data_IF_469551729844
#
_entry.id   IF_469551729844
#
_cell.length_a   1.000
_cell.length_b   1.000
_cell.length_c   1.000
_cell.angle_alpha   90.00
_cell.angle_beta   90.00
_cell.angle_gamma   90.00
#
_symmetry.space_group_name_H-M   'P 1'
#
loop_
_entity.id
_entity.type
_entity.pdbx_description
1 polymer ?
#
# COMPACT_ATOMS: atom_id res chain seq x y z
N UNK A 1 -27.74 -36.14 19.76
CA UNK A 1 -26.26 -36.64 19.82
C UNK A 1 -25.89 -34.87 19.43
N UNK A 2 -24.92 -34.18 20.43
CA UNK A 2 -24.49 -33.29 20.12
C UNK A 2 -23.20 -33.46 19.57
N UNK A 3 -23.33 -32.65 17.72
CA UNK A 3 -22.10 -32.33 17.36
C UNK A 3 -21.01 -31.67 17.90
N UNK A 4 -20.17 -32.41 18.92
CA UNK A 4 -19.08 -31.39 19.47
C UNK A 4 -17.90 -31.33 18.17
N UNK A 5 -18.55 -30.59 17.42
CA UNK A 5 -17.48 -29.94 16.58
C UNK A 5 -15.92 -29.24 17.31
N UNK A 6 -15.28 -29.85 17.07
CA UNK A 6 -13.89 -29.76 17.82
C UNK A 6 -12.93 -29.72 16.88
N UNK A 7 -13.35 -29.75 15.33
CA UNK A 7 -12.53 -29.22 14.40
C UNK A 7 -12.00 -27.91 14.83
N UNK A 8 -10.32 -27.65 15.16
CA UNK A 8 -9.72 -26.22 15.28
C UNK A 8 -10.34 -25.18 14.23
N UNK A 9 -10.84 -23.94 14.54
CA UNK A 9 -12.02 -23.21 13.77
C UNK A 9 -10.18 -22.92 12.89
N UNK A 10 -9.90 -22.97 11.27
CA UNK A 10 -8.71 -22.67 10.71
C UNK A 10 -8.42 -20.79 11.59
N UNK A 11 -7.45 -20.96 11.25
CA UNK A 11 -6.49 -19.71 12.19
C UNK A 11 -6.77 -18.58 10.90
N UNK A 12 -7.51 -17.50 11.40
CA UNK A 12 -7.70 -16.62 10.91
C UNK A 12 -6.91 -15.31 10.98
N UNK A 13 -6.17 -14.94 10.24
CA UNK A 13 -5.00 -13.35 9.87
C UNK A 13 -5.81 -12.07 9.36
N UNK A 14 -5.48 -11.11 9.66
CA UNK A 14 -5.78 -9.94 9.50
C UNK A 14 -4.56 -8.87 8.86
N UNK A 15 -4.56 -8.22 7.99
CA UNK A 15 -3.32 -7.34 7.27
C UNK A 15 -4.01 -6.21 7.32
N UNK A 16 -3.76 -5.10 7.91
CA UNK A 16 -4.32 -3.91 7.61
C UNK A 16 -3.09 -2.79 7.25
N UNK A 17 -4.06 -1.80 6.47
CA UNK A 17 -2.48 -1.04 6.05
C UNK A 17 -3.09 0.48 6.10
N UNK A 18 -2.44 1.50 6.43
CA UNK A 18 -2.70 2.54 7.02
C UNK A 18 -1.96 3.35 5.53
N UNK A 19 -2.60 3.41 4.52
CA UNK A 19 -1.94 3.93 3.68
C UNK A 19 -2.40 5.57 3.31
N UNK A 20 -1.75 6.01 2.55
CA UNK A 20 -1.92 7.66 2.27
C UNK A 20 -3.28 8.16 1.79
N UNK A 21 -3.92 7.42 0.95
CA UNK A 21 -5.19 8.19 0.05
C UNK A 21 -6.03 6.47 0.92
N UNK A 22 -6.19 5.97 1.31
CA UNK A 22 -7.05 4.78 1.84
C UNK A 22 -6.27 3.66 2.60
N UNK A 23 -7.06 3.12 3.47
CA UNK A 23 -7.08 2.30 4.37
C UNK A 23 -7.37 0.92 3.85
N UNK A 24 -6.74 0.08 4.12
CA UNK A 24 -6.73 -1.62 3.20
C UNK A 24 -7.11 -2.14 4.72
N UNK A 25 -7.75 -3.60 4.47
CA UNK A 25 -7.73 -4.64 5.40
C UNK A 25 -8.07 -5.83 4.38
N UNK A 26 -7.39 -6.78 4.20
CA UNK A 26 -7.36 -8.39 4.22
C UNK A 26 -7.71 -9.23 5.18
N UNK A 27 -8.54 -9.98 4.84
CA UNK A 27 -8.40 -11.57 6.07
C UNK A 27 -8.64 -12.61 4.75
N UNK A 28 -7.92 -13.03 5.71
CA UNK A 28 -6.86 -14.43 5.34
C UNK A 28 -7.16 -15.71 6.40
N UNK A 29 -7.76 -16.77 5.96
CA UNK A 29 -7.27 -18.35 6.32
C UNK A 29 -6.27 -19.42 5.79
N UNK A 30 -5.57 -20.17 6.48
CA UNK A 30 -4.80 -20.96 6.28
C UNK A 30 -6.10 -22.83 5.98
N UNK A 31 -6.06 -22.78 4.93
CA UNK A 31 -6.71 -24.46 5.45
C UNK A 31 -6.22 -25.38 3.68
N UNK A 32 -5.13 -26.45 4.48
CA UNK A 32 -4.87 -27.18 4.21
C UNK A 32 -3.39 -26.89 3.65
N UNK A 33 -2.62 -26.41 4.19
CA UNK A 33 -1.31 -25.43 3.82
C UNK A 33 -1.39 -24.31 2.98
N UNK A 34 -2.51 -24.00 2.85
CA UNK A 34 -2.51 -22.85 1.41
C UNK A 34 -3.87 -21.54 1.89
N UNK A 35 -3.39 -20.49 1.69
CA UNK A 35 -3.85 -19.12 2.02
C UNK A 35 -5.01 -18.79 1.18
N UNK A 36 -6.12 -18.55 2.01
CA UNK A 36 -7.32 -18.30 1.17
C UNK A 36 -8.16 -17.28 1.59
N UNK A 37 -8.26 -16.18 0.93
CA UNK A 37 -8.40 -14.96 1.64
C UNK A 37 -10.31 -15.21 1.82
N UNK A 38 -10.51 -14.52 2.42
CA UNK A 38 -11.67 -14.52 3.49
C UNK A 38 -12.72 -13.15 2.71
N UNK A 39 -12.08 -11.73 2.92
CA UNK A 39 -12.95 -11.06 2.43
C UNK A 39 -11.61 -9.64 2.90
N UNK A 40 -11.75 -8.85 1.47
CA UNK A 40 -11.49 -7.72 1.85
C UNK A 40 -11.80 -6.36 1.86
N UNK A 41 -11.25 -5.50 2.52
CA UNK A 41 -12.02 -3.92 3.20
C UNK A 41 -11.09 -2.58 2.36
N UNK A 42 -11.60 -1.87 1.69
CA UNK A 42 -11.02 -0.80 1.23
C UNK A 42 -12.07 0.26 1.55
N UNK A 43 -11.31 1.70 2.43
CA UNK A 43 -11.83 2.89 2.35
C UNK A 43 -10.80 3.90 2.08
N UNK A 44 -11.72 4.81 1.42
CA UNK A 44 -10.95 6.52 1.01
C UNK A 44 -10.61 6.99 2.14
N UNK A 45 -9.82 7.13 3.24
CA UNK A 45 -9.43 8.20 4.10
C UNK A 45 -9.08 9.43 4.03
N UNK A 46 -8.10 9.78 2.56
CA UNK A 46 -7.41 10.69 2.39
C UNK A 46 -6.55 11.44 3.43
N UNK A 47 -5.98 10.38 4.05
CA UNK A 47 -5.00 10.94 5.55
C UNK A 47 -4.09 12.18 5.00
N UNK A 48 -3.33 11.51 3.69
CA UNK A 48 -2.20 12.59 3.89
C UNK A 48 -3.19 14.02 3.03
N UNK A 49 -4.43 14.25 2.57
CA UNK A 49 -4.90 15.80 2.54
C UNK A 49 -4.70 16.37 4.02
N UNK A 50 -5.00 15.93 4.72
CA UNK A 50 -4.59 16.46 6.09
C UNK A 50 -3.12 17.07 6.82
N UNK A 51 -1.88 16.45 5.93
CA UNK A 51 -1.28 17.05 6.53
C UNK A 51 -0.11 18.24 5.63
N UNK A 52 -0.38 19.22 6.61
CA UNK A 52 -0.10 20.33 6.64
C UNK A 52 1.64 20.62 5.36
N UNK A 53 2.09 22.03 5.54
CA UNK A 53 3.35 22.53 5.28
C UNK A 53 4.37 22.09 6.16
N UNK A 54 3.70 22.02 7.75
CA UNK A 54 4.29 22.06 9.28
C UNK A 54 4.79 20.23 9.24
N UNK A 55 3.81 19.18 8.33
CA UNK A 55 3.52 18.24 8.63
C UNK A 55 3.11 17.73 9.91
N UNK A 56 2.27 18.60 10.21
CA UNK A 56 0.95 18.10 11.41
C UNK A 56 0.03 17.71 10.62
N UNK A 57 -0.91 16.40 11.03
CA UNK A 57 -2.03 15.82 10.86
C UNK A 57 -3.51 17.01 11.01
N UNK A 58 -3.99 17.30 10.17
CA UNK A 58 -5.32 18.15 10.42
C UNK A 58 -6.33 17.15 11.70
N UNK A 59 -7.05 18.09 12.12
CA UNK A 59 -7.83 17.17 13.16
C UNK A 59 -8.86 16.52 12.28
N UNK A 60 -9.30 17.08 11.83
CA UNK A 60 -10.64 16.51 10.40
C UNK A 60 -9.35 14.94 9.82
N UNK A 61 -8.82 15.13 9.35
CA UNK A 61 -8.09 13.89 9.05
C UNK A 61 -7.41 12.96 9.93
N UNK A 62 -7.23 12.72 11.51
CA UNK A 62 -7.56 12.56 12.03
C UNK A 62 -8.57 11.50 12.53
N UNK A 63 -10.01 12.42 12.62
CA UNK A 63 -11.33 12.03 13.10
C UNK A 63 -11.54 11.24 11.54
N UNK A 64 -11.57 11.47 10.37
CA UNK A 64 -11.92 10.71 9.51
C UNK A 64 -10.75 8.99 9.60
N UNK A 65 -9.69 9.37 9.95
CA UNK A 65 -9.04 7.86 10.01
C UNK A 65 -9.42 7.13 11.32
N UNK A 66 -9.78 7.52 12.44
CA UNK A 66 -10.42 7.13 13.84
C UNK A 66 -11.40 5.77 13.22
N UNK A 67 -12.02 7.09 12.72
CA UNK A 67 -13.49 6.83 12.09
C UNK A 67 -13.17 5.03 11.38
N UNK A 68 -12.43 5.11 10.44
CA UNK A 68 -12.15 4.21 9.44
C UNK A 68 -11.58 3.04 10.65
N UNK A 69 -10.88 3.21 11.65
CA UNK A 69 -10.38 2.19 12.47
C UNK A 69 -11.77 1.61 13.46
N UNK A 70 -12.05 2.28 13.68
CA UNK A 70 -13.61 1.73 14.43
C UNK A 70 -14.49 1.10 13.76
N UNK A 71 -14.40 0.64 12.56
CA UNK A 71 -15.09 -0.59 11.46
C UNK A 71 -14.32 -1.29 11.50
N UNK A 72 -12.68 -1.06 10.95
CA UNK A 72 -12.10 -2.40 10.67
C UNK A 72 -12.37 -3.38 12.60
N UNK A 73 -12.15 -2.81 13.60
CA UNK A 73 -12.27 -2.98 14.70
C UNK A 73 -13.11 -4.14 15.09
N UNK A 74 -14.60 -3.22 14.71
CA UNK A 74 -16.12 -3.96 14.46
C UNK A 74 -15.25 -5.43 13.25
N UNK A 75 -15.21 -5.34 12.37
CA UNK A 75 -14.60 -6.55 11.81
C UNK A 75 -13.64 -7.17 12.06
N UNK A 76 -13.10 -6.79 12.51
CA UNK A 76 -12.13 -7.84 13.87
C UNK A 76 -11.88 -8.56 15.02
N UNK A 77 -13.77 -8.27 15.02
CA UNK A 77 -13.62 -9.08 16.87
C UNK A 77 -13.71 -9.99 16.89
N UNK A 78 -12.87 -10.57 18.06
CA UNK A 78 -12.39 -11.89 18.24
C UNK A 78 -11.13 -12.42 17.67
N UNK A 79 -10.72 -11.97 16.92
CA UNK A 79 -9.70 -11.77 16.56
C UNK A 79 -8.20 -11.41 17.51
N UNK A 80 -7.54 -12.49 17.55
CA UNK A 80 -6.43 -12.54 18.82
C UNK A 80 -5.37 -11.54 18.22
N UNK A 81 -4.07 -10.39 19.08
CA UNK A 81 -3.55 -9.74 18.83
C UNK A 81 -2.28 -10.49 17.74
N UNK A 82 -2.01 -11.91 18.48
CA UNK A 82 -1.10 -11.91 17.43
C UNK A 82 -1.35 -12.72 16.18
N UNK A 83 -2.62 -12.46 15.57
CA UNK A 83 -3.59 -12.94 13.86
C UNK A 83 -3.85 -11.23 13.63
N UNK A 84 -3.75 -10.29 13.86
CA UNK A 84 -3.92 -9.06 13.30
C UNK A 84 -2.09 -8.50 13.25
N UNK A 85 -2.22 -7.68 11.78
CA UNK A 85 -0.77 -6.74 11.79
C UNK A 85 -1.38 -5.35 11.51
N UNK A 86 -0.95 -4.33 11.76
CA UNK A 86 -1.35 -2.68 11.27
C UNK A 86 0.12 -2.26 10.94
N UNK A 87 -0.09 -1.95 9.87
CA UNK A 87 0.95 -0.89 9.48
C UNK A 87 0.73 0.36 9.29
N UNK A 88 1.67 1.25 9.72
CA UNK A 88 1.45 2.26 9.12
C UNK A 88 2.24 3.47 7.68
N UNK A 89 2.31 3.62 6.59
CA UNK A 89 3.15 3.85 6.01
C UNK A 89 3.48 5.71 5.67
N UNK A 90 3.55 6.12 4.52
CA UNK A 90 3.88 7.22 4.31
C UNK A 90 3.25 8.02 5.30
N UNK A 91 2.34 8.46 5.10
CA UNK A 91 2.04 9.90 6.27
C UNK A 91 2.03 9.72 7.41
N UNK A 92 1.79 8.44 7.80
CA UNK A 92 2.43 8.23 9.57
C UNK A 92 3.71 8.65 9.60
N UNK A 93 4.40 8.16 8.99
CA UNK A 93 6.03 8.66 8.61
C UNK A 93 6.46 9.83 9.06
N UNK A 94 5.83 10.63 7.98
CA UNK A 94 6.07 12.33 7.71
C UNK A 94 5.34 13.14 8.92
N UNK A 95 4.11 12.57 9.54
CA UNK A 95 3.24 13.18 10.66
C UNK A 95 4.22 13.76 12.04
N UNK A 96 4.63 14.60 12.35
CA UNK A 96 5.09 15.40 13.58
C UNK A 96 3.84 14.56 14.84
N UNK A 97 3.32 14.89 14.73
CA UNK A 97 2.15 14.71 15.55
C UNK A 97 1.60 13.07 15.51
N UNK A 98 2.33 11.97 14.91
CA UNK A 98 1.75 10.44 14.39
C UNK A 98 1.27 9.96 15.99
N UNK A 99 2.10 9.96 16.71
CA UNK A 99 2.01 9.45 17.91
C UNK A 99 0.37 10.58 19.15
N UNK A 100 0.15 11.18 18.46
CA UNK A 100 -1.24 11.70 19.37
C UNK A 100 -2.18 10.85 18.03
N UNK A 101 -2.13 10.96 16.97
CA UNK A 101 -2.96 10.29 15.97
C UNK A 101 -2.73 8.30 16.89
N UNK A 102 -1.77 8.14 17.12
CA UNK A 102 -1.71 6.73 17.62
C UNK A 102 -1.97 6.22 18.69
N UNK A 103 -1.88 7.22 19.74
CA UNK A 103 -2.99 7.14 21.42
C UNK A 103 -4.18 7.59 21.42
N UNK A 104 -4.51 7.84 20.35
CA UNK A 104 -6.45 8.00 19.90
C UNK A 104 -6.92 6.45 19.05
N UNK A 105 -5.65 6.24 17.96
CA UNK A 105 -6.22 4.79 17.79
C UNK A 105 -6.38 3.84 18.94
N UNK A 106 -5.39 3.77 19.58
CA UNK A 106 -5.12 3.20 20.55
C UNK A 106 -6.97 2.52 21.46
N UNK A 107 -7.32 3.99 21.43
CA UNK A 107 -8.86 3.87 21.66
C UNK A 107 -9.96 3.06 20.77
N UNK A 108 -9.55 3.10 19.79
CA UNK A 108 -10.78 2.46 18.58
C UNK A 108 -10.34 1.21 18.53
N UNK A 109 -9.30 0.87 18.10
CA UNK A 109 -8.71 -0.60 17.90
C UNK A 109 -7.52 -1.12 18.88
N UNK A 110 -8.10 -2.24 19.05
CA UNK A 110 -7.32 -2.81 20.44
C UNK A 110 -5.63 -3.72 19.82
N UNK A 111 -5.21 -3.17 18.52
CA UNK A 111 -4.26 -3.73 17.94
C UNK A 111 -3.25 -2.86 17.98
N UNK A 112 -1.75 -3.06 18.00
CA UNK A 112 -0.82 -1.87 17.70
C UNK A 112 -0.32 -1.85 16.60
N UNK A 113 -0.45 -0.36 16.28
CA UNK A 113 0.11 0.32 14.65
C UNK A 113 1.35 0.13 14.47
N UNK A 114 2.17 -0.39 13.48
CA UNK A 114 3.67 -0.20 13.53
C UNK A 114 3.50 0.47 12.23
N UNK A 115 4.55 1.63 12.34
CA UNK A 115 4.63 2.86 11.41
C UNK A 115 6.37 2.20 11.03
N UNK A 116 6.12 1.53 9.71
CA UNK A 116 6.93 1.00 8.75
C UNK A 116 8.13 1.81 7.93
N UNK A 117 9.36 1.63 8.21
CA UNK A 117 9.87 2.32 6.89
C UNK A 117 9.68 1.86 5.39
N UNK A 118 9.94 2.95 4.19
CA UNK A 118 9.85 3.23 3.10
C UNK A 118 10.13 1.78 2.25
N UNK A 119 11.64 1.07 2.91
CA UNK A 119 12.50 0.29 2.65
C UNK A 119 11.82 -1.26 3.07
N UNK A 120 11.06 -0.92 4.00
CA UNK A 120 10.21 -2.47 4.58
C UNK A 120 8.63 -2.87 3.85
N UNK A 121 7.70 -1.59 3.64
CA UNK A 121 7.46 -1.47 2.81
C UNK A 121 7.33 -1.99 1.00
N UNK A 122 8.54 -2.01 0.51
CA UNK A 122 8.69 -1.60 -0.37
C UNK A 122 8.68 -3.33 -0.77
N UNK A 123 9.83 -3.79 0.70
CA UNK A 123 10.28 -5.71 0.95
C UNK A 123 8.91 -6.08 1.19
N UNK A 124 7.87 -5.47 1.69
CA UNK A 124 6.44 -6.39 2.05
C UNK A 124 5.45 -6.40 0.37
N UNK A 125 5.51 -5.23 0.04
CA UNK A 125 4.92 -5.64 -1.17
C UNK A 125 5.69 -6.22 -2.04
N UNK A 126 6.75 -6.40 -2.34
CA UNK A 126 7.47 -7.38 -3.53
C UNK A 126 7.27 -8.78 -3.17
N UNK A 127 6.90 -9.35 -1.79
CA UNK A 127 6.73 -10.45 -0.90
C UNK A 127 4.95 -10.57 -1.14
N UNK A 128 4.17 -10.00 -1.12
CA UNK A 128 2.85 -9.57 -1.46
C UNK A 128 2.96 -9.97 -3.49
N UNK A 129 3.73 -9.45 -3.72
CA UNK A 129 3.31 -10.06 -5.34
C UNK A 129 4.01 -11.24 -5.52
N UNK A 130 4.95 -12.08 -5.17
CA UNK A 130 5.85 -12.87 -5.11
C UNK A 130 4.56 -14.17 -4.46
N UNK A 131 4.36 -13.70 -3.63
CA UNK A 131 3.08 -14.88 -3.35
C UNK A 131 1.51 -14.81 -4.10
N UNK A 132 1.34 -13.92 -5.00
CA UNK A 132 -0.09 -13.88 -5.60
C UNK A 132 0.70 -13.87 -7.17
N UNK A 133 1.78 -13.30 -7.79
CA UNK A 133 1.80 -13.46 -8.83
C UNK A 133 2.57 -14.93 -9.43
N UNK A 134 2.00 -15.56 -10.53
CA UNK A 134 3.01 -17.20 -10.64
C UNK A 134 4.08 -17.26 -11.92
N UNK A 135 4.14 -15.68 -12.43
CA UNK A 135 5.42 -15.54 -13.11
C UNK A 135 6.70 -15.97 -12.61
N UNK A 136 7.43 -16.63 -13.26
CA UNK A 136 8.73 -17.33 -13.10
C UNK A 136 9.70 -15.99 -13.03
N UNK A 137 11.37 -16.41 -12.83
CA UNK A 137 12.16 -15.43 -13.10
C UNK A 137 12.44 -13.73 -11.60
N UNK A 138 13.02 -13.09 -12.48
CA UNK A 138 13.38 -12.10 -11.46
C UNK A 138 12.27 -11.18 -12.12
N UNK A 139 11.70 -10.54 -11.02
CA UNK A 139 11.15 -9.46 -11.27
C UNK A 139 11.21 -8.27 -10.76
N UNK A 140 10.74 -7.01 -11.51
CA UNK A 140 10.54 -5.84 -11.35
C UNK A 140 9.38 -5.02 -10.38
N UNK A 141 9.09 -4.89 -9.43
CA UNK A 141 7.53 -4.24 -8.77
C UNK A 141 7.89 -2.95 -8.97
N UNK A 142 6.67 -1.98 -8.88
CA UNK A 142 6.74 -1.12 -9.01
C UNK A 142 5.37 -0.78 -8.51
N UNK A 143 5.37 0.37 -6.97
CA UNK A 143 3.63 0.58 -6.31
C UNK A 143 3.84 1.89 -6.49
N UNK A 144 2.67 2.58 -7.36
CA UNK A 144 2.69 4.19 -6.81
C UNK A 144 1.31 4.33 -5.74
N UNK A 145 1.68 4.60 -4.71
CA UNK A 145 0.59 4.92 -3.61
C UNK A 145 0.69 6.44 -3.45
N UNK A 146 0.07 7.02 -2.46
CA UNK A 146 -0.37 7.91 -2.18
C UNK A 146 0.54 9.58 -2.28
N UNK A 147 1.39 8.77 -1.08
CA UNK A 147 2.85 9.43 -0.54
C UNK A 147 3.86 9.25 -1.13
N UNK A 148 4.39 7.94 -1.12
CA UNK A 148 5.58 7.32 -1.67
C UNK A 148 5.33 6.32 -2.98
N UNK A 149 6.76 5.91 -3.41
CA UNK A 149 6.56 5.30 -4.85
C UNK A 149 7.74 4.33 -4.21
N UNK A 150 7.52 2.62 -4.06
CA UNK A 150 8.32 2.20 -4.17
C UNK A 150 8.86 0.76 -5.56
N UNK A 151 10.16 0.58 -5.52
CA UNK A 151 10.86 -0.11 -6.44
C UNK A 151 11.20 -1.62 -6.07
N UNK A 152 10.89 -2.89 -6.23
CA UNK A 152 11.92 -3.76 -5.67
C UNK A 152 12.35 -4.13 -6.82
N UNK A 153 13.16 -4.90 -7.14
CA UNK A 153 14.03 -5.38 -7.79
C UNK A 153 14.29 -7.39 -7.24
N UNK A 154 13.80 -8.32 -7.61
CA UNK A 154 14.18 -9.55 -6.75
C UNK A 154 13.27 -10.90 -7.38
N UNK A 155 14.07 -11.67 -6.80
CA UNK A 155 13.78 -13.14 -7.59
C UNK A 155 13.22 -14.13 -6.17
N UNK A 156 12.68 -15.38 -6.61
CA UNK A 156 12.48 -16.23 -5.94
C UNK A 156 12.39 -16.03 -4.42
N UNK A 157 11.48 -15.07 -4.02
CA UNK A 157 11.04 -14.60 -3.06
C UNK A 157 12.19 -14.02 -2.01
N UNK A 158 13.24 -13.90 -2.76
CA UNK A 158 14.51 -12.74 -2.29
C UNK A 158 15.00 -11.54 -2.89
N UNK A 159 14.57 -10.22 -2.38
CA UNK A 159 14.13 -9.05 -2.62
C UNK A 159 16.02 -8.53 -2.98
N UNK A 160 16.26 -8.11 -4.00
CA UNK A 160 17.59 -7.72 -4.70
C UNK A 160 18.45 -6.04 -4.57
N UNK A 161 17.47 -5.44 -4.80
CA UNK A 161 17.03 -3.71 -4.85
C UNK A 161 16.02 -3.72 -4.25
N UNK A 162 16.26 -2.76 -3.12
CA UNK A 162 14.41 -2.04 -2.64
C UNK A 162 14.67 -0.76 -2.24
N UNK A 163 13.88 -0.26 -3.11
CA UNK A 163 14.05 1.34 -2.73
C UNK A 163 12.93 2.14 -2.75
N UNK A 164 12.47 2.76 -1.99
CA UNK A 164 11.35 3.83 -1.36
C UNK A 164 11.91 5.17 -1.80
N UNK A 165 10.94 5.89 -2.59
CA UNK A 165 11.08 7.45 -2.58
C UNK A 165 9.59 8.62 -2.87
N UNK A 166 9.77 9.84 -1.70
CA UNK A 166 8.91 10.12 -1.25
C UNK A 166 8.73 11.15 -2.84
N UNK A 167 7.41 10.31 -3.80
CA UNK A 167 6.55 10.76 -4.59
C UNK A 167 5.06 9.83 -4.56
N UNK A 168 4.19 10.51 -4.77
CA UNK A 168 3.06 9.63 -4.98
C UNK A 168 2.21 10.80 -5.30
N UNK A 169 0.92 10.26 -5.86
CA UNK A 169 -0.35 10.32 -6.62
C UNK A 169 -0.63 11.53 -5.55
N UNK A 170 -1.07 11.90 -4.24
CA UNK A 170 -1.95 13.16 -3.85
C UNK A 170 -0.49 14.22 -3.85
N UNK A 171 0.60 13.96 -2.98
CA UNK A 171 1.60 14.81 -2.70
C UNK A 171 1.90 15.12 -4.45
N UNK A 172 1.83 14.82 -5.30
CA UNK A 172 2.39 15.57 -6.32
C UNK A 172 1.06 16.24 -7.48
N UNK A 173 0.07 15.59 -6.60
CA UNK A 173 -1.17 16.55 -7.16
C UNK A 173 -1.40 18.04 -6.57
N UNK A 174 -1.00 18.18 -5.05
CA UNK A 174 -0.68 19.21 -4.90
C UNK A 174 0.09 20.46 -4.94
N UNK A 175 1.40 19.63 -5.42
CA UNK A 175 2.66 20.24 -5.68
C UNK A 175 2.70 20.92 -7.39
N UNK A 176 2.47 20.17 -8.35
CA UNK A 176 1.97 20.21 -9.96
C UNK A 176 1.26 20.80 -10.58
N UNK A 177 0.07 20.22 -10.27
CA UNK A 177 -1.47 20.49 -10.28
C UNK A 177 -2.13 21.35 -9.57
N UNK A 178 -1.53 22.41 -9.50
CA UNK A 178 -2.50 23.17 -8.17
C UNK A 178 -3.96 23.87 -8.69
N UNK A 179 -5.04 23.12 -7.71
CA UNK A 179 -6.86 23.78 -7.53
C UNK A 179 -7.03 23.08 -9.09
N UNK A 180 -6.34 21.60 -9.17
CA UNK A 180 -6.64 20.58 -10.24
C UNK A 180 -6.29 20.80 -11.59
N UNK A 181 -5.35 21.97 -12.11
CA UNK A 181 -5.21 22.41 -13.03
C UNK A 181 -4.67 21.48 -13.92
N UNK A 182 -5.12 21.23 -15.30
CA UNK A 182 -4.16 20.02 -16.37
C UNK A 182 -3.80 20.62 -17.18
N UNK A 183 -2.45 20.79 -17.17
CA UNK A 183 -1.94 21.09 -18.97
C UNK A 183 -0.69 20.72 -18.82
N UNK A 184 -0.09 20.35 -20.15
CA UNK A 184 1.12 20.03 -20.59
C UNK A 184 2.39 20.49 -19.67
N UNK A 185 2.70 21.74 -19.36
CA UNK A 185 3.27 22.56 -18.60
C UNK A 185 3.67 21.52 -17.13
N UNK A 186 2.53 21.81 -16.71
CA UNK A 186 2.02 20.95 -15.16
C UNK A 186 2.46 19.57 -14.97
N UNK A 187 2.09 18.57 -16.73
CA UNK A 187 1.94 17.04 -16.47
C UNK A 187 3.84 16.84 -16.54
N UNK A 188 4.36 17.67 -17.37
CA UNK A 188 5.61 17.88 -17.88
C UNK A 188 6.62 18.05 -16.66
N UNK A 189 6.34 19.05 -15.69
CA UNK A 189 7.38 19.33 -14.36
C UNK A 189 6.62 18.06 -13.40
N UNK A 190 5.92 17.45 -13.17
CA UNK A 190 5.61 16.23 -12.97
C UNK A 190 6.35 15.03 -13.12
N UNK A 191 6.38 14.81 -14.44
CA UNK A 191 7.33 13.72 -15.09
C UNK A 191 8.37 14.18 -15.10
N UNK A 192 9.10 15.16 -14.57
CA UNK A 192 10.16 15.40 -14.81
C UNK A 192 10.68 15.31 -13.10
N UNK A 193 10.23 15.88 -12.11
CA UNK A 193 10.32 15.55 -10.69
C UNK A 193 10.33 14.18 -10.48
N UNK A 194 9.34 13.51 -10.93
CA UNK A 194 9.41 11.77 -10.45
C UNK A 194 10.74 11.37 -11.43
N UNK A 195 10.88 11.50 -12.45
CA UNK A 195 12.61 11.25 -13.37
C UNK A 195 13.32 11.67 -12.32
N UNK A 196 13.65 12.76 -11.77
CA UNK A 196 14.61 13.19 -10.94
C UNK A 196 15.11 12.59 -9.81
N UNK A 197 14.12 11.97 -8.96
CA UNK A 197 14.05 11.23 -7.53
C UNK A 197 14.44 9.56 -8.47
N UNK A 198 14.55 9.27 -8.87
CA UNK A 198 14.94 7.89 -9.35
C UNK A 198 16.75 8.31 -10.11
N UNK A 199 17.20 9.20 -10.32
CA UNK A 199 18.64 9.18 -11.15
C UNK A 199 19.34 8.06 -10.80
N UNK A 200 19.64 8.81 -9.22
CA UNK A 200 20.84 7.91 -8.38
C UNK A 200 19.96 6.10 -8.58
N UNK A 201 19.40 5.71 -8.91
CA UNK A 201 18.90 3.96 -8.71
C UNK A 201 19.22 3.90 -10.49
N UNK A 202 18.85 4.38 -11.66
CA UNK A 202 18.77 4.00 -12.84
C UNK A 202 19.51 3.24 -13.33
N UNK A 203 20.91 3.46 -12.99
CA UNK A 203 21.98 2.85 -13.89
C UNK A 203 21.73 1.43 -12.91
N UNK A 204 22.23 1.27 -11.30
CA UNK A 204 21.70 0.25 -10.94
C UNK A 204 20.54 -1.12 -10.79
N UNK A 205 19.51 -0.70 -11.11
CA UNK A 205 17.99 -1.12 -11.69
C UNK A 205 18.64 -1.47 -13.04
N UNK A 206 18.90 -0.77 -13.87
CA UNK A 206 18.49 -1.48 -15.43
C UNK A 206 19.65 -2.24 -15.30
N UNK A 207 21.26 -2.37 -14.69
CA UNK A 207 21.97 -3.21 -14.79
C UNK A 207 21.51 -4.78 -14.66
N UNK A 208 20.93 -4.17 -13.24
CA UNK A 208 20.03 -5.73 -12.58
C UNK A 208 19.59 -6.38 -13.33
N UNK A 209 18.49 -5.54 -14.17
CA UNK A 209 17.47 -6.00 -15.23
C UNK A 209 16.35 -6.60 -14.58
N UNK A 210 15.46 -7.52 -15.17
CA UNK A 210 14.20 -8.10 -15.00
C UNK A 210 14.14 -8.63 -16.22
N UNK A 211 13.00 -10.10 -16.05
CA UNK A 211 12.45 -10.70 -16.87
C UNK A 211 11.18 -10.05 -17.23
N UNK A 212 10.32 -9.76 -15.93
CA UNK A 212 9.24 -9.21 -15.60
C UNK A 212 8.86 -8.19 -14.87
N UNK A 213 8.14 -6.65 -15.56
CA UNK A 213 7.95 -6.18 -14.77
C UNK A 213 6.51 -6.15 -14.16
N UNK A 214 6.32 -5.32 -13.07
CA UNK A 214 4.84 -5.43 -12.39
C UNK A 214 4.56 -4.24 -11.91
N UNK A 215 3.26 -4.03 -11.94
CA UNK A 215 2.85 -2.55 -11.23
C UNK A 215 1.68 -3.09 -10.26
N UNK A 216 1.71 -2.44 -9.18
CA UNK A 216 0.76 -2.03 -7.74
C UNK A 216 -0.45 -0.88 -7.78
N UNK A 217 -0.83 -1.07 -6.64
CA UNK A 217 -1.55 -0.29 -6.48
C UNK A 217 -2.52 0.51 -7.49
N UNK A 218 -3.20 1.36 -6.73
CA UNK A 218 -4.71 2.22 -7.50
C UNK A 218 -4.34 2.74 -8.79
N UNK A 219 -2.99 3.84 -9.05
CA UNK A 219 -2.29 4.68 -9.88
C UNK A 219 -2.17 3.71 -11.41
N UNK A 220 -1.28 2.32 -11.22
CA UNK A 220 -1.48 1.42 -12.12
C UNK A 220 -2.68 1.13 -12.07
N UNK A 221 -3.47 0.39 -11.82
CA UNK A 221 -4.78 -0.04 -11.65
C UNK A 221 -5.66 0.83 -12.75
N UNK A 222 -5.72 1.94 -12.53
CA UNK A 222 -6.57 2.92 -12.76
C UNK A 222 -5.85 3.13 -14.51
N UNK A 223 -4.67 2.86 -14.41
CA UNK A 223 -3.89 3.28 -16.23
C UNK A 223 -4.44 1.94 -17.04
N UNK A 224 -4.08 0.66 -16.52
CA UNK A 224 -4.46 -0.30 -16.97
C UNK A 224 -5.82 -0.65 -17.59
N UNK A 225 -6.96 0.00 -16.63
CA UNK A 225 -8.19 -0.44 -16.99
C UNK A 225 -8.35 0.72 -17.97
N UNK A 226 -8.20 2.06 -18.10
CA UNK A 226 -8.49 2.83 -19.25
C UNK A 226 -7.84 2.67 -20.35
N UNK A 227 -6.68 1.69 -20.61
CA UNK A 227 -5.83 1.00 -21.48
C UNK A 227 -6.98 0.37 -22.36
N UNK A 228 -7.44 -0.64 -21.36
CA UNK A 228 -8.18 -1.89 -22.14
C UNK A 228 -9.53 -1.07 -22.71
N UNK A 229 -10.33 -0.14 -22.28
CA UNK A 229 -11.21 0.38 -22.72
C UNK A 229 -10.57 1.32 -23.60
N UNK A 230 -9.86 1.97 -23.78
CA UNK A 230 -9.31 2.50 -25.10
C UNK A 230 -9.06 1.68 -26.40
N UNK A 231 -9.42 -0.07 -25.86
CA UNK A 231 -9.14 -0.68 -27.03
C UNK A 231 -7.47 -1.37 -27.15
N UNK A 232 -6.74 -0.81 -26.02
CA UNK A 232 -5.52 -1.22 -26.26
C UNK A 232 -5.19 -2.38 -25.71
N UNK A 233 -4.14 -3.47 -26.65
CA UNK A 233 -3.85 -4.84 -26.22
C UNK A 233 -2.43 -4.58 -25.25
N UNK A 234 -2.58 -4.91 -23.71
CA UNK A 234 -1.81 -5.36 -23.42
C UNK A 234 -0.62 -5.29 -22.74
N UNK A 235 -0.06 -4.38 -22.67
CA UNK A 235 1.48 -3.78 -22.71
C UNK A 235 1.89 -3.53 -20.58
N UNK A 236 0.40 -3.59 -20.15
CA UNK A 236 0.94 -2.82 -18.72
C UNK A 236 0.31 -4.05 -17.73
N UNK A 237 1.72 -4.58 -17.10
CA UNK A 237 1.32 -5.94 -16.65
C UNK A 237 1.01 -5.51 -15.06
N UNK A 238 -0.26 -5.62 -14.52
CA UNK A 238 -0.62 -4.82 -13.02
C UNK A 238 -0.98 -6.43 -12.40
N UNK A 239 -0.04 -5.99 -11.54
CA UNK A 239 0.09 -7.33 -10.22
C UNK A 239 -1.47 -6.92 -9.51
N UNK A 240 -2.25 -8.16 -9.05
CA UNK A 240 -3.02 -8.21 -7.48
C UNK A 240 -2.67 -8.92 -6.72
N UNK A 241 -1.95 -7.42 -6.31
CA UNK A 241 -1.51 -7.89 -4.72
C UNK A 241 -2.80 -8.45 -3.57
N UNK A 242 -2.55 -8.53 -2.55
CA UNK A 242 -3.33 -9.06 -1.73
C UNK A 242 -4.29 -7.90 -0.82
N UNK A 243 -3.54 -6.85 -0.71
CA UNK A 243 -4.77 -5.44 -0.40
C UNK A 243 -5.16 -4.94 -1.30
#
# INVERSE_FOLDING_TARGET
MPIHDKTPRPQEFAAVDLGSNSFHMVIARVVDGAMQIIGRLKQRVHLADGLGEDNMLSEEAIERGLSCLSLFAERLQGFSPSSVCIVGTHTLRQALNATDFLKRAEKVIPYPIEIISGNEEARLIFMGVEHTQPEKGRKLVIDIGGGSTELVIGENFEPKLVESRRMGCVSFAQIYFPGGAISPENFQRARMAAAQKLETLTWQFRIQGWNVALGASGTIKAAHEVLLEMGGEGRLHYARTAG
#
